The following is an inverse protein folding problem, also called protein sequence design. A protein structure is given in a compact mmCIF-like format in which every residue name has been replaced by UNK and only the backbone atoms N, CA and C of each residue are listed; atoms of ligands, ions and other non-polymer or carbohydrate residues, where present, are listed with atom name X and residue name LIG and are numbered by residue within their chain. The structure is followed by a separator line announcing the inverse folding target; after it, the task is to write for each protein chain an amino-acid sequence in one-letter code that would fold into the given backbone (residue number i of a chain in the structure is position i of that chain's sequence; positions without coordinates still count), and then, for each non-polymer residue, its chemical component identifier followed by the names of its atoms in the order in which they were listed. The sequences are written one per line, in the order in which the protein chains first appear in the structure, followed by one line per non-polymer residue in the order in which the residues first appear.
data_IF_733176828057
#
_entry.id   IF_733176828057
#
_cell.length_a   1.000
_cell.length_b   1.000
_cell.length_c   1.000
_cell.angle_alpha   90.00
_cell.angle_beta   90.00
_cell.angle_gamma   90.00
#
_symmetry.space_group_name_H-M   'P 1'
#
loop_
_entity.id
_entity.type
_entity.pdbx_description
1 polymer ?
#
# COMPACT_ATOMS: atom_id res chain seq x y z
N UNK A 1 27.33 -13.19 8.05
CA UNK A 1 26.29 -13.82 7.25
C UNK A 1 25.01 -12.96 7.18
N UNK A 2 23.95 -12.05 6.01
CA UNK A 2 23.52 -11.93 6.08
C UNK A 2 22.43 -12.78 6.13
N UNK A 3 21.27 -12.35 7.35
CA UNK A 3 20.33 -12.65 7.74
C UNK A 3 18.97 -12.16 6.43
N UNK A 4 18.12 -12.33 6.09
CA UNK A 4 17.09 -12.33 5.34
C UNK A 4 15.51 -12.40 5.93
N UNK A 5 15.24 -11.58 6.35
CA UNK A 5 13.82 -11.75 7.05
C UNK A 5 12.64 -11.93 5.40
N UNK A 6 11.51 -13.40 5.82
CA UNK A 6 10.48 -13.35 4.65
C UNK A 6 9.26 -12.04 5.40
N UNK A 7 9.16 -11.31 4.81
CA UNK A 7 8.25 -10.18 5.20
C UNK A 7 7.17 -10.70 4.41
N UNK A 8 6.24 -10.89 4.76
CA UNK A 8 4.77 -10.92 3.56
C UNK A 8 3.65 -9.62 3.73
N UNK A 9 3.73 -9.17 2.82
CA UNK A 9 2.31 -8.10 2.74
C UNK A 9 1.00 -7.95 2.61
N UNK A 10 0.03 -8.23 3.23
CA UNK A 10 -1.36 -8.15 2.89
C UNK A 10 -2.25 -6.80 2.30
N UNK A 11 -2.59 -7.47 1.35
CA UNK A 11 -4.13 -6.20 0.62
C UNK A 11 -5.13 -6.19 1.30
N UNK A 12 -5.89 -5.50 1.07
CA UNK A 12 -6.89 -5.24 1.16
C UNK A 12 -7.59 -4.25 0.17
N UNK A 13 -8.88 -4.50 -0.02
CA UNK A 13 -9.86 -3.39 -0.79
C UNK A 13 -11.23 -2.81 0.17
N UNK A 14 -11.67 -1.87 -0.29
CA UNK A 14 -13.16 -1.41 0.51
C UNK A 14 -13.76 -0.82 -0.54
N UNK A 15 -14.60 -1.73 -0.73
CA UNK A 15 -15.56 -0.95 -1.73
C UNK A 15 -15.99 0.10 -1.83
N UNK A 16 -16.27 1.10 -2.73
CA UNK A 16 -16.98 2.57 -2.97
C UNK A 16 -18.20 2.52 -2.95
N UNK A 17 -19.42 3.35 -2.78
CA UNK A 17 -20.43 3.83 -3.02
C UNK A 17 -20.34 4.33 -4.10
N UNK A 18 -19.40 5.26 -4.52
CA UNK A 18 -19.27 6.17 -5.56
C UNK A 18 -17.50 6.06 -5.84
N UNK A 19 -17.32 6.74 -7.24
CA UNK A 19 -16.04 7.07 -7.66
C UNK A 19 -15.74 5.83 -8.03
N UNK A 20 -14.27 5.25 -8.23
CA UNK A 20 -13.92 3.78 -9.10
C UNK A 20 -14.39 2.47 -7.58
N UNK A 21 -14.04 1.35 -7.97
CA UNK A 21 -14.51 -0.15 -7.47
C UNK A 21 -13.98 0.15 -6.15
N UNK A 22 -13.01 0.11 -5.43
CA UNK A 22 -12.68 0.26 -4.17
C UNK A 22 -11.52 1.01 -4.05
N UNK A 23 -11.05 1.53 -2.55
CA UNK A 23 -9.86 1.77 -1.95
C UNK A 23 -9.16 0.79 -1.33
N UNK A 24 -8.07 0.93 -1.62
CA UNK A 24 -6.81 -0.18 -1.72
C UNK A 24 -5.73 0.02 -0.66
N UNK A 25 -5.60 -0.99 -0.27
CA UNK A 25 -4.56 -0.85 0.85
C UNK A 25 -3.71 -1.97 0.94
N UNK A 26 -2.22 -1.45 1.30
CA UNK A 26 -1.15 -2.71 1.90
C UNK A 26 -1.04 -3.11 3.13
N UNK A 27 -1.19 -3.80 4.15
CA UNK A 27 -0.41 -4.20 5.13
C UNK A 27 1.02 -4.55 5.38
N UNK A 28 1.49 -3.78 5.71
CA UNK A 28 3.03 -4.02 6.54
C UNK A 28 3.32 -4.23 7.63
N UNK A 29 3.76 -5.38 7.62
CA UNK A 29 4.64 -6.02 9.43
C UNK A 29 5.68 -4.96 9.82
N UNK A 30 6.12 -5.12 11.39
CA UNK A 30 7.47 -4.79 11.29
C UNK A 30 8.22 -5.29 11.16
N UNK A 31 9.23 -4.39 10.53
CA UNK A 31 10.73 -5.17 9.22
C UNK A 31 10.56 -4.22 8.88
N UNK A 32 9.82 -3.89 7.97
CA UNK A 32 8.81 -3.13 6.79
C UNK A 32 10.01 -1.64 6.89
N UNK A 33 10.76 -1.28 6.29
CA UNK A 33 11.24 0.48 6.31
C UNK A 33 9.51 1.36 6.26
N UNK A 34 8.73 1.03 6.06
CA UNK A 34 7.13 2.01 6.03
C UNK A 34 7.06 2.37 7.53
N UNK A 35 6.97 0.87 8.07
CA UNK A 35 6.54 0.52 8.96
C UNK A 35 6.20 1.82 10.07
N UNK A 36 5.04 2.61 10.45
CA UNK A 36 4.57 3.60 11.37
C UNK A 36 5.14 5.05 10.19
N UNK A 37 5.27 4.79 8.87
CA UNK A 37 5.71 6.00 8.20
C UNK A 37 4.11 6.91 7.47
N UNK A 38 4.48 8.08 7.68
CA UNK A 38 3.33 8.96 6.54
C UNK A 38 3.62 8.57 5.38
N UNK A 39 2.50 8.33 5.05
CA UNK A 39 2.54 8.54 3.28
C UNK A 39 3.44 9.34 2.86
N UNK A 40 3.04 11.28 3.27
CA UNK A 40 4.21 11.54 2.56
C UNK A 40 5.79 11.14 3.00
N UNK A 41 5.99 11.11 3.74
CA UNK A 41 7.22 10.26 4.29
C UNK A 41 7.56 9.41 3.37
N UNK A 42 6.76 8.21 2.83
CA UNK A 42 6.81 7.19 2.20
C UNK A 42 7.18 7.72 0.46
N UNK A 43 6.43 8.45 0.29
CA UNK A 43 6.17 9.02 -1.28
C UNK A 43 7.97 9.89 -1.57
N UNK A 44 8.29 10.59 -0.28
CA UNK A 44 9.60 11.18 -0.50
C UNK A 44 10.74 10.58 -0.60
N UNK A 45 10.68 8.97 -0.10
CA UNK A 45 11.75 7.93 0.04
C UNK A 45 11.45 7.13 -1.06
N UNK A 46 10.28 7.05 -1.91
CA UNK A 46 9.96 6.61 -3.01
C UNK A 46 9.32 7.13 -4.08
N UNK A 47 9.82 7.84 -4.39
CA UNK A 47 8.72 8.60 -5.81
C UNK A 47 8.21 8.12 -6.52
N UNK A 48 8.29 6.59 -6.89
CA UNK A 48 7.29 5.89 -7.59
C UNK A 48 5.91 5.31 -6.97
N UNK A 49 5.93 6.16 -5.58
CA UNK A 49 4.61 5.86 -5.03
C UNK A 49 4.35 6.83 -5.50
N UNK A 50 4.08 7.55 -6.49
CA UNK A 50 3.02 8.97 -7.18
C UNK A 50 3.02 8.03 -8.31
N UNK A 51 3.26 6.89 -9.09
CA UNK A 51 2.71 6.57 -9.89
C UNK A 51 1.28 5.61 -9.88
N UNK A 52 1.01 5.24 -8.46
CA UNK A 52 0.26 4.32 -8.28
C UNK A 52 -1.10 5.46 -8.28
N UNK A 53 -1.87 4.88 -8.70
CA UNK A 53 -3.23 5.80 -8.98
C UNK A 53 -3.84 7.09 -7.98
N UNK A 54 -3.63 7.76 -8.39
CA UNK A 54 -3.65 9.58 -7.39
C UNK A 54 -2.68 9.54 -6.27
N UNK A 55 -1.65 8.90 -6.25
CA UNK A 55 -0.01 8.63 -5.24
C UNK A 55 -1.12 8.12 -3.89
N UNK A 56 -0.13 8.21 -3.04
CA UNK A 56 -0.29 7.34 -2.03
C UNK A 56 -1.62 8.51 -1.20
N UNK A 57 -2.71 8.52 -0.26
CA UNK A 57 -3.16 9.10 0.39
C UNK A 57 -3.93 7.90 1.76
N UNK A 58 -3.39 7.32 2.02
CA UNK A 58 -3.59 7.37 3.35
C UNK A 58 -2.36 6.18 3.69
N UNK A 59 -2.04 6.35 5.61
CA UNK A 59 -1.35 5.37 6.34
C UNK A 59 -1.98 5.66 8.04
N UNK A 60 -2.57 4.27 8.07
CA UNK A 60 -2.70 3.89 9.39
C UNK A 60 -2.32 2.88 10.01
N UNK A 61 -2.41 2.59 11.65
CA UNK A 61 -2.24 1.42 11.91
C UNK A 61 -3.46 0.14 11.67
N UNK A 62 -4.57 0.61 10.71
CA UNK A 62 -5.58 0.04 10.54
C UNK A 62 -6.46 0.52 9.06
N UNK A 63 -7.02 -0.82 8.78
CA UNK A 63 -7.74 -0.25 7.28
C UNK A 63 -9.41 -0.04 8.34
N UNK A 64 -10.08 0.90 7.22
CA UNK A 64 -11.82 0.93 7.51
C UNK A 64 -12.31 -0.42 7.56
N UNK A 65 -12.99 -0.86 8.06
CA UNK A 65 -13.73 -2.00 9.21
C UNK A 65 -12.90 -3.40 8.87
N UNK A 66 -11.47 -2.62 9.56
CA UNK A 66 -10.33 -3.99 9.45
C UNK A 66 -11.15 -4.94 11.64
N UNK A 67 -10.10 -5.99 10.61
CA UNK A 67 -10.29 -7.25 11.52
C UNK A 67 -9.34 -7.33 12.64
N UNK A 68 -10.02 -8.07 13.89
CA UNK A 68 -8.83 -8.44 15.04
C UNK A 68 -7.74 -9.14 14.29
N UNK A 69 -7.33 -9.69 13.00
CA UNK A 69 -6.81 -10.22 12.66
C UNK A 69 -5.45 -9.38 11.41
N UNK A 70 -6.02 -8.33 11.72
CA UNK A 70 -4.57 -7.19 10.61
C UNK A 70 -4.22 -6.29 11.58
N UNK A 71 -4.24 -6.34 13.06
CA UNK A 71 -3.62 -5.60 14.21
C UNK A 71 -2.44 -5.99 14.17
N UNK A 72 -1.51 -4.81 14.59
CA UNK A 72 -0.08 -4.62 14.48
C UNK A 72 0.56 -4.52 12.79
N UNK A 73 -0.54 -4.37 11.87
CA UNK A 73 0.04 -4.06 10.57
C UNK A 73 0.06 -2.35 10.24
N UNK A 74 0.76 -2.05 9.33
CA UNK A 74 1.07 -0.77 9.54
C UNK A 74 0.55 -0.59 7.60
N UNK A 75 -0.80 0.58 7.57
CA UNK A 75 -1.84 0.13 6.12
C UNK A 75 -1.37 1.36 5.75
N UNK A 76 -1.11 1.19 4.45
CA UNK A 76 -0.93 2.43 3.51
C UNK A 76 -1.47 2.04 2.03
N UNK A 77 -1.95 3.18 1.85
CA UNK A 77 -3.47 3.07 0.53
C UNK A 77 -3.44 4.06 -0.30
N UNK A 78 -4.12 4.30 -1.34
CA UNK A 78 -4.72 4.57 -1.32
C UNK A 78 -6.25 5.19 -2.11
N UNK A 79 -7.24 6.00 -2.76
CA UNK A 79 -8.50 5.89 -3.25
C UNK A 79 -8.92 6.06 -4.52
N UNK A 80 -9.62 5.70 -5.55
CA UNK A 80 -10.13 5.69 -6.47
C UNK A 80 -11.38 6.64 -6.01
N UNK A 81 -11.41 7.64 -5.79
CA UNK A 81 -12.34 8.89 -5.74
C UNK A 81 -11.96 10.14 -5.81
N UNK A 82 -11.06 10.32 -6.76
CA UNK A 82 -10.58 11.39 -7.44
C UNK A 82 -11.78 11.58 -8.22
N UNK A 83 -11.58 13.24 -8.70
CA UNK A 83 -12.43 13.70 -9.90
C UNK A 83 -11.62 12.49 -11.11
N UNK A 84 -13.24 12.18 -12.04
CA UNK A 84 -12.73 11.60 -13.38
C UNK A 84 -13.11 10.09 -12.85
N UNK A 85 -12.47 9.51 -11.35
CA UNK A 85 -12.78 7.89 -11.54
C UNK A 85 -14.28 7.65 -11.27
N UNK A 86 -14.18 6.58 -11.99
CA UNK A 86 -15.75 5.71 -12.33
C UNK A 86 -15.17 4.11 -12.05
N UNK A 87 -16.65 3.85 -11.90
CA UNK A 87 -16.31 1.95 -12.08
C UNK A 87 -16.04 1.39 -13.42
N UNK A 88 -15.99 2.04 -14.70
CA UNK A 88 -15.32 1.59 -15.79
C UNK A 88 -13.91 1.76 -15.78
N UNK A 89 -13.61 3.38 -15.58
CA UNK A 89 -11.90 3.10 -15.61
C UNK A 89 -11.06 3.00 -14.64
N UNK A 90 -11.82 2.37 -13.42
CA UNK A 90 -11.04 2.11 -12.25
C UNK A 90 -11.65 1.04 -11.65
N UNK A 91 -12.38 -0.09 -12.26
CA UNK A 91 -13.06 -1.27 -12.03
C UNK A 91 -11.68 -2.25 -10.76
N UNK A 92 -12.18 -3.76 -10.87
CA UNK A 92 -11.63 -4.21 -9.84
C UNK A 92 -10.49 -4.72 -10.46
N UNK A 93 -10.13 -5.43 -11.32
CA UNK A 93 -9.20 -5.26 -12.26
C UNK A 93 -8.15 -4.34 -12.16
N UNK A 94 -8.48 -3.01 -12.81
CA UNK A 94 -7.35 -2.03 -12.20
C UNK A 94 -7.10 -1.75 -10.94
N UNK A 95 -7.89 -1.60 -9.84
CA UNK A 95 -7.68 -1.63 -8.28
C UNK A 95 -6.85 -2.86 -8.30
N UNK A 96 -6.90 -4.41 -8.48
CA UNK A 96 -5.96 -5.15 -8.30
C UNK A 96 -4.86 -4.90 -8.92
N UNK A 97 -4.16 -4.59 -10.27
CA UNK A 97 -3.16 -4.07 -10.83
C UNK A 97 -2.48 -3.22 -10.14
N UNK A 98 -3.43 -2.10 -9.66
CA UNK A 98 -2.59 -0.95 -9.04
C UNK A 98 -2.18 -1.33 -7.74
N UNK A 99 -3.14 -2.63 -6.96
CA UNK A 99 -2.17 -2.91 -6.06
C UNK A 99 -0.82 -3.78 -5.76
N UNK A 100 -1.08 -4.48 -6.94
CA UNK A 100 0.62 -5.09 -6.77
C UNK A 100 1.43 -3.76 -7.76
N UNK A 101 1.12 -3.05 -7.94
CA UNK A 101 1.94 -2.00 -8.38
C UNK A 101 3.12 -1.26 -6.91
N UNK A 102 1.79 -1.00 -6.06
CA UNK A 102 2.29 -0.79 -5.14
C UNK A 102 3.06 -1.84 -4.20
N UNK A 103 2.56 -3.15 -3.81
CA UNK A 103 3.18 -4.00 -3.76
C UNK A 103 4.81 -4.12 -4.15
N UNK A 104 5.31 -4.44 -5.33
CA UNK A 104 6.21 -4.38 -6.13
C UNK A 104 6.89 -3.13 -5.48
N UNK A 105 6.88 -1.84 -5.44
CA UNK A 105 7.24 -0.94 -5.09
C UNK A 105 8.15 -1.27 -3.80
N UNK A 106 6.86 -1.22 -2.55
CA UNK A 106 7.43 -1.73 -1.54
C UNK A 106 8.34 -2.87 -1.03
N UNK A 107 8.36 -3.91 -2.06
CA UNK A 107 9.16 -5.02 -2.00
C UNK A 107 10.62 -5.08 -2.28
N UNK A 108 10.53 -3.69 -3.62
CA UNK A 108 11.96 -3.55 -3.49
C UNK A 108 12.73 -2.67 -2.91
N UNK A 109 11.86 -1.55 -2.25
CA UNK A 109 12.52 -0.74 -0.92
C UNK A 109 12.92 -1.72 -0.02
N UNK A 110 12.17 -2.85 0.40
CA UNK A 110 12.19 -3.61 1.32
C UNK A 110 13.86 -4.80 1.43
N UNK A 111 13.67 -5.10 0.12
CA UNK A 111 15.32 -5.36 -0.91
C UNK A 111 16.06 -4.62 -0.55
N UNK A 112 16.34 -3.56 -0.72
CA UNK A 112 17.60 -2.57 -0.76
C UNK A 112 17.58 -2.24 0.70
N UNK A 113 16.31 -2.03 1.71
CA UNK A 113 16.41 -1.77 2.96
C UNK A 113 17.61 -2.82 3.50
N UNK A 114 16.85 -4.32 3.83
CA UNK A 114 17.76 -5.12 4.03
C UNK A 114 19.66 -5.59 3.34
N UNK A 115 19.40 -5.20 2.31
CA UNK A 115 20.89 -5.10 1.20
C UNK A 115 21.60 -3.88 2.00
N UNK A 116 20.99 -2.89 2.91
CA UNK A 116 22.13 -2.01 3.47
C UNK A 116 22.11 -1.99 4.86
N UNK A 117 21.79 -3.19 5.35
CA UNK A 117 21.90 -3.77 6.71
C UNK A 117 22.98 -4.90 7.17
N UNK A 118 23.44 -4.91 5.60
CA UNK A 118 25.12 -6.08 5.95
C UNK A 118 25.81 -5.47 6.07
#
# INVERSE_FOLDING_TARGET
MKQVIDIKIKTAMVENDFGGFANCYIGLPKGHPWYEMDYDDIEERCPETNEVHGGLTYSRDRVPCSYEEDKGLWWVGFDTKHEGDNKENCDREYCENEIKKLVKIAMNDLAIHQWKQV
#
